data_IF_706031358106
#
_entry.id   IF_706031358106
#
_cell.length_a   1.000
_cell.length_b   1.000
_cell.length_c   1.000
_cell.angle_alpha   90.00
_cell.angle_beta   90.00
_cell.angle_gamma   90.00
#
_symmetry.space_group_name_H-M   'P 1'
#
loop_
_entity.id
_entity.type
_entity.pdbx_description
1 polymer ?
#
# COMPACT_ATOMS: atom_id res chain seq x y z
N UNK A 1 14.27 -5.55 -10.05
CA UNK A 1 13.46 -6.51 -11.59
C UNK A 1 14.69 -6.00 -12.44
N UNK A 2 14.41 -6.92 -13.19
CA UNK A 2 15.50 -6.76 -14.47
C UNK A 2 14.76 -6.08 -15.63
N UNK A 3 15.14 -4.97 -16.28
CA UNK A 3 14.16 -3.77 -17.28
C UNK A 3 14.05 -4.72 -18.40
N UNK A 4 12.17 -5.39 -18.34
CA UNK A 4 11.92 -5.86 -19.56
C UNK A 4 11.85 -5.26 -20.70
N UNK A 5 12.92 -5.30 -21.62
CA UNK A 5 12.64 -4.40 -22.84
C UNK A 5 11.63 -4.71 -23.49
N UNK A 6 10.56 -5.93 -23.74
CA UNK A 6 9.26 -6.00 -24.02
C UNK A 6 8.38 -6.09 -23.16
N UNK A 7 7.84 -5.59 -22.51
CA UNK A 7 6.26 -5.23 -21.78
C UNK A 7 5.33 -5.60 -22.52
N UNK A 8 4.53 -6.87 -22.21
CA UNK A 8 3.53 -7.26 -22.96
C UNK A 8 2.11 -6.32 -22.56
N UNK A 9 1.64 -5.29 -22.90
CA UNK A 9 0.32 -4.81 -22.69
C UNK A 9 -1.00 -5.96 -22.84
N UNK A 10 -0.97 -6.52 -23.74
CA UNK A 10 -2.30 -7.21 -23.47
C UNK A 10 -2.32 -8.65 -22.90
N UNK A 11 -1.11 -8.91 -22.27
CA UNK A 11 -1.06 -9.88 -21.29
C UNK A 11 -1.57 -9.17 -19.92
N UNK A 12 -0.87 -7.99 -19.40
CA UNK A 12 -1.07 -6.73 -18.15
C UNK A 12 -2.42 -6.59 -18.21
N UNK A 13 -3.27 -5.92 -19.59
CA UNK A 13 -4.91 -6.04 -19.57
C UNK A 13 -5.61 -7.38 -19.11
N UNK A 14 -4.85 -9.02 -19.95
CA UNK A 14 -5.37 -9.96 -18.92
C UNK A 14 -5.82 -10.10 -17.89
N UNK A 15 -4.25 -9.90 -17.31
CA UNK A 15 -3.94 -9.98 -15.57
C UNK A 15 -4.82 -9.29 -14.98
N UNK A 16 -5.84 -8.10 -15.42
CA UNK A 16 -6.37 -7.12 -15.03
C UNK A 16 -5.93 -6.14 -13.59
N UNK A 17 -6.71 -5.39 -12.86
CA UNK A 17 -6.23 -4.23 -12.21
C UNK A 17 -5.91 -5.17 -10.63
N UNK A 18 -5.27 -5.24 -9.77
CA UNK A 18 -4.82 -5.99 -8.81
C UNK A 18 -4.05 -4.86 -7.90
N UNK A 19 -3.57 -5.23 -7.12
CA UNK A 19 -2.59 -5.35 -5.67
C UNK A 19 -1.05 -4.25 -6.47
N UNK A 20 -0.64 -4.44 -7.38
CA UNK A 20 0.39 -4.39 -8.26
C UNK A 20 0.10 -3.94 -9.74
N UNK A 21 -1.03 -3.80 -9.90
CA UNK A 21 -1.35 -3.06 -11.40
C UNK A 21 -2.62 -2.28 -11.65
N UNK A 22 -2.20 -1.11 -11.56
CA UNK A 22 -3.63 0.16 -11.88
C UNK A 22 -3.81 0.35 -13.19
N UNK A 23 -5.10 -0.04 -14.19
CA UNK A 23 -4.97 1.07 -15.57
C UNK A 23 -5.65 2.10 -15.04
N UNK A 24 -4.95 3.10 -15.97
CA UNK A 24 -5.96 4.90 -15.77
C UNK A 24 -5.89 5.39 -17.39
N UNK A 25 -6.69 5.74 -17.68
CA UNK A 25 -6.69 6.23 -19.04
C UNK A 25 -5.96 7.05 -19.02
N UNK A 26 -6.51 8.18 -18.10
CA UNK A 26 -5.58 9.43 -17.64
C UNK A 26 -6.09 10.06 -16.41
N UNK A 27 -4.40 10.45 -16.14
CA UNK A 27 -4.76 11.29 -14.56
C UNK A 27 -5.40 12.68 -14.61
N UNK A 28 -6.56 13.05 -13.86
CA UNK A 28 -6.67 14.15 -13.82
C UNK A 28 -6.37 15.19 -12.75
N UNK A 29 -5.58 14.49 -11.65
CA UNK A 29 -4.29 15.60 -10.93
C UNK A 29 -2.70 14.69 -10.18
N UNK A 30 -2.34 15.73 -10.26
CA UNK A 30 -0.98 14.65 -9.55
C UNK A 30 -1.21 14.52 -8.06
N UNK A 31 -2.27 14.68 -7.40
CA UNK A 31 -2.61 13.97 -5.86
C UNK A 31 -2.90 12.88 -6.16
N UNK A 32 -3.93 12.39 -7.56
CA UNK A 32 -4.14 11.28 -7.25
C UNK A 32 -2.95 10.10 -8.24
N UNK A 33 -1.99 11.24 -9.08
CA UNK A 33 -0.97 9.81 -9.31
C UNK A 33 -0.12 9.73 -7.93
N UNK A 34 0.36 10.59 -7.42
CA UNK A 34 1.21 10.56 -5.98
C UNK A 34 0.42 9.47 -5.00
N UNK A 35 -0.78 9.69 -4.95
CA UNK A 35 -1.50 8.87 -3.89
C UNK A 35 -1.10 7.38 -4.35
N UNK A 36 -1.57 6.68 -5.77
CA UNK A 36 -0.93 5.72 -6.18
C UNK A 36 0.18 4.95 -6.34
N UNK A 37 1.32 6.12 -6.38
CA UNK A 37 2.69 5.83 -6.29
C UNK A 37 3.16 5.53 -4.94
N UNK A 38 2.41 6.22 -3.87
CA UNK A 38 3.31 6.09 -2.82
C UNK A 38 2.21 4.68 -2.56
N UNK A 39 1.21 4.23 -2.94
CA UNK A 39 0.14 3.16 -2.24
C UNK A 39 1.18 1.79 -2.70
N UNK A 40 1.94 1.81 -4.19
CA UNK A 40 2.91 0.87 -4.62
C UNK A 40 4.46 0.70 -3.66
N UNK A 41 4.26 1.76 -3.65
CA UNK A 41 6.32 1.75 -2.77
C UNK A 41 5.51 1.37 -1.23
N UNK A 42 4.77 1.49 -0.82
CA UNK A 42 4.49 0.94 0.74
C UNK A 42 4.10 -0.29 0.59
N UNK A 43 3.52 -1.14 -0.02
CA UNK A 43 3.16 -2.33 -0.20
C UNK A 43 3.75 -2.96 -0.75
N UNK A 44 3.76 -3.54 -2.25
CA UNK A 44 4.70 -4.43 -2.77
C UNK A 44 5.33 -4.21 -4.07
N UNK A 45 5.53 -2.90 -4.16
CA UNK A 45 5.39 -2.24 -5.39
C UNK A 45 4.22 -2.18 -6.65
N UNK A 46 4.69 -2.39 -7.80
CA UNK A 46 3.90 -2.49 -8.68
C UNK A 46 3.76 -1.91 -10.32
N UNK A 47 2.57 -1.55 -10.97
CA UNK A 47 2.66 -1.29 -11.93
C UNK A 47 1.56 0.08 -12.54
N UNK A 48 1.74 0.82 -13.25
CA UNK A 48 0.86 2.07 -13.52
C UNK A 48 0.57 2.13 -14.68
N UNK A 49 -0.60 1.87 -15.75
CA UNK A 49 -0.78 1.64 -16.87
C UNK A 49 -1.40 2.76 -17.42
N UNK A 50 -1.30 3.98 -17.78
CA UNK A 50 -2.11 5.05 -18.35
C UNK A 50 -2.71 4.84 -19.94
N UNK A 51 -3.08 4.68 -20.61
CA UNK A 51 -3.89 5.24 -21.71
C UNK A 51 -4.92 3.72 -21.65
N UNK A 52 -5.01 3.38 -20.79
CA UNK A 52 -5.94 2.14 -20.82
C UNK A 52 -7.11 2.94 -19.71
N UNK A 53 -8.30 2.50 -20.37
CA UNK A 53 -9.71 2.35 -19.69
C UNK A 53 -9.66 1.53 -18.56
N UNK A 54 -10.91 1.34 -17.48
CA UNK A 54 -10.78 0.87 -16.59
C UNK A 54 -11.61 -0.41 -17.01
N UNK A 55 -12.24 -0.75 -18.24
CA UNK A 55 -12.70 -2.55 -18.52
C UNK A 55 -11.90 -3.00 -19.36
N UNK A 56 -10.40 -2.29 -19.51
CA UNK A 56 -9.11 -2.92 -20.29
C UNK A 56 -9.02 -2.22 -21.87
N UNK A 57 -9.88 -1.41 -22.18
CA UNK A 57 -9.92 -0.83 -23.53
C UNK A 57 -8.84 0.01 -23.52
N UNK A 58 -7.75 -0.45 -24.56
CA UNK A 58 -6.59 0.68 -24.90
C UNK A 58 -6.87 1.71 -25.55
N UNK A 59 -6.87 2.65 -24.73
CA UNK A 59 -6.64 4.13 -26.24
C UNK A 59 -6.00 4.45 -26.18
N UNK A 60 -4.52 4.86 -25.68
CA UNK A 60 -3.34 5.50 -25.74
C UNK A 60 -3.23 7.10 -25.05
N UNK A 61 -2.28 7.73 -25.36
CA UNK A 61 -2.15 8.39 -24.44
C UNK A 61 -1.94 9.73 -25.80
N UNK A 62 -2.58 11.02 -25.64
CA UNK A 62 -2.53 11.78 -26.78
C UNK A 62 -0.86 12.56 -26.48
N UNK A 63 -0.99 13.00 -26.10
CA UNK A 63 0.87 13.51 -25.76
C UNK A 63 1.56 12.89 -24.37
N UNK A 64 2.86 12.28 -24.87
CA UNK A 64 3.80 11.85 -24.08
C UNK A 64 4.04 12.66 -22.31
N UNK A 65 4.28 13.58 -22.97
CA UNK A 65 5.01 15.08 -21.69
C UNK A 65 4.26 15.27 -20.78
N UNK A 66 2.54 15.64 -21.26
CA UNK A 66 1.52 16.09 -20.57
C UNK A 66 1.47 14.79 -19.27
N UNK A 67 1.44 13.62 -19.76
CA UNK A 67 1.46 12.53 -18.73
C UNK A 67 2.56 12.03 -17.66
N UNK A 68 3.80 11.95 -18.28
CA UNK A 68 4.62 12.22 -17.60
C UNK A 68 5.78 12.98 -16.80
N UNK A 69 5.50 14.37 -17.09
CA UNK A 69 6.02 15.45 -16.17
C UNK A 69 4.80 15.56 -14.90
N UNK A 70 3.72 15.43 -14.59
CA UNK A 70 3.26 15.08 -13.68
C UNK A 70 3.35 13.97 -12.60
N UNK A 71 3.96 12.68 -13.45
CA UNK A 71 4.25 11.69 -12.39
C UNK A 71 5.24 12.10 -12.03
N UNK A 72 6.56 12.83 -12.58
CA UNK A 72 7.56 12.45 -12.23
C UNK A 72 7.60 14.06 -10.80
N UNK A 73 6.54 14.84 -11.21
CA UNK A 73 6.66 16.21 -9.96
C UNK A 73 5.48 15.24 -9.14
N UNK A 74 4.91 14.50 -9.03
CA UNK A 74 3.95 14.30 -8.15
C UNK A 74 5.13 13.06 -7.41
N UNK A 75 5.82 12.14 -7.77
CA UNK A 75 6.75 10.98 -7.24
C UNK A 75 8.01 11.99 -6.61
N UNK A 76 7.97 13.24 -7.20
CA UNK A 76 9.71 14.14 -6.43
C UNK A 76 9.14 15.16 -5.02
N UNK A 77 7.86 15.35 -5.11
CA UNK A 77 7.57 16.94 -4.71
C UNK A 77 6.51 16.97 -3.73
N UNK A 78 5.23 15.40 -4.04
CA UNK A 78 4.44 15.29 -3.12
C UNK A 78 4.18 13.97 -2.92
N UNK A 79 5.67 13.46 -2.11
CA UNK A 79 6.32 12.18 -1.87
C UNK A 79 7.21 12.57 -0.31
N UNK A 80 7.33 11.95 0.50
CA UNK A 80 8.18 12.47 1.34
C UNK A 80 8.16 10.48 2.06
N UNK A 81 9.57 10.00 1.96
CA UNK A 81 11.00 10.42 1.00
C UNK A 81 9.94 10.56 0.20
N UNK A 82 11.01 10.62 -0.89
CA UNK A 82 10.94 10.85 -2.35
C UNK A 82 10.67 9.44 -3.08
N UNK A 83 9.26 8.92 -4.16
CA UNK A 83 9.04 7.42 -4.28
C UNK A 83 9.74 7.77 -5.71
N UNK A 84 10.68 6.72 -5.89
CA UNK A 84 11.02 6.79 -7.24
C UNK A 84 10.44 5.78 -8.16
N UNK A 85 10.40 6.08 -9.18
CA UNK A 85 9.84 5.83 -10.56
C UNK A 85 10.20 5.61 -11.86
N UNK A 86 10.04 4.33 -12.37
CA UNK A 86 10.95 3.85 -13.80
C UNK A 86 9.80 4.08 -14.79
N UNK A 87 9.66 5.32 -15.49
CA UNK A 87 8.57 5.46 -16.88
C UNK A 87 8.87 4.95 -18.22
N UNK A 88 8.22 4.40 -18.53
CA UNK A 88 8.57 3.70 -20.09
C UNK A 88 7.52 3.92 -21.08
N UNK A 89 7.74 4.61 -22.02
CA UNK A 89 6.87 4.74 -23.32
C UNK A 89 7.15 3.53 -24.33
N UNK A 90 5.91 2.70 -24.22
CA UNK A 90 5.20 1.67 -24.70
C UNK A 90 4.49 1.66 -26.37
N UNK A 91 5.17 1.77 -27.44
CA UNK A 91 4.35 1.82 -28.97
C UNK A 91 3.55 0.41 -28.63
N UNK A 92 2.05 1.10 -29.13
CA UNK A 92 1.22 -0.04 -28.58
C UNK A 92 0.03 0.40 -30.76
N UNK A 93 -0.77 -1.10 -31.08
CA UNK A 93 -1.01 -1.02 -32.40
C UNK A 93 -1.69 0.67 -32.57
N UNK A 94 -1.60 0.75 -34.18
CA UNK A 94 -2.24 2.06 -34.49
C UNK A 94 -1.51 3.35 -33.95
N UNK A 95 -0.27 3.07 -33.97
CA UNK A 95 0.25 4.51 -33.02
C UNK A 95 0.46 4.53 -31.83
N UNK A 96 -0.68 4.00 -31.12
CA UNK A 96 -1.04 4.44 -30.11
C UNK A 96 0.24 4.09 -28.95
N UNK A 97 0.55 5.14 -27.65
CA UNK A 97 1.94 5.23 -27.03
C UNK A 97 0.81 4.87 -25.15
N UNK A 98 1.44 3.67 -24.75
CA UNK A 98 1.22 3.48 -23.54
C UNK A 98 2.25 3.84 -22.16
N UNK A 99 2.05 4.72 -21.43
CA UNK A 99 2.69 4.84 -20.28
C UNK A 99 2.77 4.09 -19.27
N UNK A 100 3.66 3.85 -19.43
CA UNK A 100 4.35 2.27 -18.12
C UNK A 100 4.84 2.78 -16.92
N UNK A 101 4.42 2.95 -15.39
CA UNK A 101 5.45 3.28 -14.67
C UNK A 101 5.54 2.51 -13.78
N UNK A 102 6.87 2.29 -13.31
CA UNK A 102 7.23 1.13 -12.61
C UNK A 102 6.95 1.74 -10.72
N UNK A 103 6.87 0.95 -9.90
CA UNK A 103 7.47 1.63 -8.61
C UNK A 103 7.90 0.25 -7.98
N UNK A 104 8.78 0.43 -7.29
CA UNK A 104 9.28 -0.87 -6.17
C UNK A 104 8.69 -0.43 -4.97
N UNK A 105 8.72 -2.10 -4.44
CA UNK A 105 8.44 -1.84 -2.88
C UNK A 105 9.64 -0.81 -2.66
N UNK A 106 9.30 -0.26 -1.67
CA UNK A 106 10.34 0.83 -0.86
C UNK A 106 10.94 0.10 0.35
N UNK A 107 12.48 0.38 0.18
CA UNK A 107 13.14 -0.62 1.76
C UNK A 107 13.21 1.29 2.82
N UNK A 108 12.23 2.45 2.40
CA UNK A 108 12.38 3.54 3.19
C UNK A 108 11.24 3.88 3.33
N UNK A 109 9.90 3.16 3.51
CA UNK A 109 8.80 3.32 3.89
C UNK A 109 8.07 3.13 5.05
N UNK A 110 7.84 4.35 5.72
CA UNK A 110 6.00 4.59 5.19
C UNK A 110 6.59 5.76 4.13
N UNK A 111 6.26 6.01 3.25
CA UNK A 111 6.33 7.49 1.95
C UNK A 111 4.93 8.00 2.18
N UNK A 112 5.25 8.99 2.55
CA UNK A 112 3.77 9.95 3.01
C UNK A 112 3.37 11.11 1.42
N UNK A 113 2.33 11.31 1.62
CA UNK A 113 1.63 12.47 0.64
C UNK A 113 2.02 14.26 1.58
N UNK A 114 2.53 14.42 0.81
CA UNK A 114 2.58 15.99 1.08
C UNK A 114 1.81 17.05 0.32
N UNK A 115 1.08 17.17 1.42
CA UNK A 115 0.08 18.56 0.65
C UNK A 115 0.34 19.40 0.61
N UNK A 116 -0.11 20.75 -0.18
CA UNK A 116 -0.07 22.02 -0.10
C UNK A 116 -1.29 22.53 0.27
N UNK A 117 -1.33 23.16 1.89
CA UNK A 117 -2.37 24.13 2.31
C UNK A 117 -2.89 25.24 1.35
N UNK A 118 -4.02 25.82 1.83
CA UNK A 118 -4.50 27.27 0.72
C UNK A 118 -3.46 28.52 0.99
N UNK A 119 -2.60 28.24 2.18
CA UNK A 119 -1.63 29.18 2.58
C UNK A 119 -0.06 28.80 1.80
N UNK A 120 -0.40 28.07 0.95
CA UNK A 120 1.02 27.50 0.41
C UNK A 120 1.67 26.35 1.15
N UNK A 121 1.19 26.74 2.47
CA UNK A 121 2.43 25.49 3.82
C UNK A 121 2.37 24.27 3.09
N UNK A 122 3.65 23.01 3.30
CA UNK A 122 3.40 21.88 2.93
C UNK A 122 3.11 21.29 4.58
N UNK A 123 1.74 20.18 4.18
CA UNK A 123 1.78 19.88 5.42
C UNK A 123 2.12 18.05 5.10
N UNK A 124 2.15 16.84 5.72
CA UNK A 124 2.83 15.78 5.13
C UNK A 124 0.85 14.94 5.80
N UNK A 125 0.26 14.70 5.19
CA UNK A 125 -1.08 13.75 4.89
C UNK A 125 -0.74 12.50 4.78
N UNK A 126 -1.42 11.38 5.03
CA UNK A 126 -1.89 10.21 4.60
C UNK A 126 -0.72 9.33 4.63
N UNK A 127 -0.75 8.04 4.86
CA UNK A 127 0.04 7.33 3.80
C UNK A 127 -0.97 6.24 3.51
N UNK A 128 -0.53 6.03 1.48
CA UNK A 128 -1.42 5.16 0.93
C UNK A 128 -0.71 3.70 0.93
N UNK A 129 -1.82 2.54 1.07
CA UNK A 129 -1.18 1.25 0.78
C UNK A 129 -2.55 0.42 -1.00
N UNK A 130 -1.90 -0.46 -0.83
CA UNK A 130 -2.94 -1.01 -2.18
C UNK A 130 -3.36 -2.26 -1.41
N UNK A 131 -5.21 -2.02 -1.20
CA UNK A 131 -5.66 -3.40 -0.93
C UNK A 131 -7.10 -3.62 -2.04
N UNK A 132 -6.36 -4.62 -2.63
CA UNK A 132 -7.03 -5.38 -3.60
C UNK A 132 -6.77 -4.27 -4.74
N UNK A 133 -7.36 -3.95 -5.55
CA UNK A 133 -7.59 -2.99 -7.04
C UNK A 133 -7.58 -1.37 -6.32
N UNK A 134 -7.64 -1.30 -5.16
CA UNK A 134 -7.71 0.13 -4.65
C UNK A 134 -6.25 0.44 -3.52
N UNK A 135 -6.52 1.71 -3.95
CA UNK A 135 -5.77 2.66 -3.02
C UNK A 135 -6.30 3.09 -1.46
N UNK A 136 -6.17 2.67 -0.67
CA UNK A 136 -6.77 2.81 0.63
C UNK A 136 -5.39 4.12 1.34
N UNK A 137 -6.24 5.04 2.49
CA UNK A 137 -5.59 5.54 3.28
C UNK A 137 -5.14 4.71 4.32
N UNK A 138 -3.84 4.60 4.86
CA UNK A 138 -3.43 3.16 6.09
C UNK A 138 -3.79 3.94 7.15
N UNK A 139 -4.24 3.29 8.52
CA UNK A 139 -4.63 3.15 9.62
C UNK A 139 -3.21 3.85 10.34
N UNK A 140 -3.47 4.17 11.76
CA UNK A 140 -2.48 4.48 12.58
C UNK A 140 -1.44 3.34 12.78
N UNK A 141 -2.26 2.45 13.40
CA UNK A 141 -1.84 1.17 13.27
C UNK A 141 -0.85 0.41 12.37
N UNK A 142 -1.49 0.23 11.10
CA UNK A 142 -1.03 0.07 9.69
C UNK A 142 -0.05 1.00 9.38
N UNK A 143 0.32 2.19 9.96
CA UNK A 143 1.37 3.15 9.84
C UNK A 143 2.57 2.92 10.16
N UNK A 144 2.28 2.42 11.66
CA UNK A 144 3.34 1.66 12.72
C UNK A 144 3.92 0.41 12.07
N UNK A 145 3.10 -0.20 11.28
CA UNK A 145 3.84 -1.96 11.18
C UNK A 145 4.33 -1.41 9.99
N UNK A 146 4.13 -0.52 9.44
CA UNK A 146 4.81 -0.84 7.78
C UNK A 146 6.15 -0.02 8.24
N UNK A 147 6.17 1.09 9.15
CA UNK A 147 7.25 1.61 9.65
C UNK A 147 8.74 0.61 10.27
N UNK A 148 7.56 -0.99 11.14
CA UNK A 148 8.75 -2.00 11.77
C UNK A 148 8.86 -3.03 10.40
N UNK A 149 8.93 -2.85 9.53
CA UNK A 149 8.81 -3.78 8.15
C UNK A 149 10.28 -3.90 7.57
N UNK A 150 11.01 -2.56 7.80
CA UNK A 150 12.60 -2.67 7.49
C UNK A 150 13.27 -3.05 8.75
N UNK A 151 13.12 -2.81 9.81
CA UNK A 151 13.61 -3.32 10.57
C UNK A 151 13.46 -4.90 11.02
N UNK A 152 14.73 -5.16 10.72
CA UNK A 152 15.18 -6.98 11.09
C UNK A 152 14.32 -7.46 12.35
N UNK A 153 13.20 -8.68 12.60
CA UNK A 153 13.16 -9.20 13.56
C UNK A 153 13.87 -8.98 15.35
N UNK A 154 13.92 -7.79 15.52
CA UNK A 154 14.62 -7.86 17.24
C UNK A 154 13.34 -8.94 18.04
N UNK A 155 13.87 -10.18 18.06
CA UNK A 155 13.06 -10.90 19.17
C UNK A 155 12.56 -9.89 20.41
N UNK A 156 11.10 -9.38 20.37
CA UNK A 156 10.83 -8.81 20.94
C UNK A 156 10.03 -9.68 22.14
N UNK A 157 11.02 -9.43 23.54
CA UNK A 157 10.06 -10.16 24.70
C UNK A 157 8.99 -9.49 24.75
N UNK A 158 7.67 -10.44 24.09
CA UNK A 158 6.50 -10.57 24.51
C UNK A 158 6.56 -10.38 26.02
N UNK A 159 6.26 -9.37 26.90
CA UNK A 159 5.82 -9.79 28.04
C UNK A 159 4.34 -10.03 28.52
N UNK A 160 3.21 -10.52 28.40
CA UNK A 160 1.96 -11.23 28.04
C UNK A 160 1.19 -10.53 29.11
N UNK A 161 0.62 -9.28 29.59
CA UNK A 161 -0.39 -8.80 30.30
C UNK A 161 -1.91 -9.48 30.16
N UNK A 162 -2.54 -9.06 30.94
CA UNK A 162 -3.86 -9.69 31.30
C UNK A 162 -4.61 -9.06 29.80
N UNK A 163 -5.13 -8.00 29.24
CA UNK A 163 -5.33 -7.14 27.94
C UNK A 163 -4.90 -7.94 26.99
N UNK A 164 -3.56 -8.66 26.42
CA UNK A 164 -2.91 -9.44 25.79
C UNK A 164 -3.68 -10.87 25.25
N UNK A 165 -3.64 -11.32 27.02
CA UNK A 165 -4.31 -12.58 27.28
C UNK A 165 -5.61 -13.42 27.02
N UNK A 166 -6.46 -12.16 27.12
CA UNK A 166 -7.73 -11.78 26.87
C UNK A 166 -8.33 -11.66 25.34
N UNK A 167 -7.54 -10.99 25.02
CA UNK A 167 -7.33 -10.60 23.14
C UNK A 167 -7.29 -12.19 22.58
N UNK A 168 -6.00 -12.74 22.83
CA UNK A 168 -5.91 -13.83 22.19
C UNK A 168 -6.68 -15.17 22.42
N UNK A 169 -7.30 -15.81 23.68
CA UNK A 169 -8.25 -16.33 24.17
C UNK A 169 -9.73 -15.87 23.48
N UNK A 170 -9.81 -14.99 22.97
CA UNK A 170 -10.87 -14.41 21.90
C UNK A 170 -10.37 -14.85 20.42
N UNK A 171 -9.55 -14.52 19.81
CA UNK A 171 -9.03 -14.82 18.71
C UNK A 171 -9.26 -16.43 18.65
N UNK A 172 -8.92 -17.49 19.87
CA UNK A 172 -8.45 -18.11 19.41
C UNK A 172 -10.18 -19.11 19.28
N UNK A 173 -11.51 -18.17 19.99
CA UNK A 173 -12.26 -18.62 19.73
C UNK A 173 -13.12 -18.20 18.30
N UNK A 174 -12.44 -17.12 18.12
CA UNK A 174 -13.68 -16.03 16.66
C UNK A 174 -12.45 -15.76 15.79
N UNK A 175 -12.66 -16.16 14.34
CA UNK A 175 -11.40 -15.87 13.43
C UNK A 175 -11.01 -14.42 13.27
N UNK A 176 -11.43 -13.27 13.74
CA UNK A 176 -11.22 -12.05 14.11
C UNK A 176 -11.67 -10.89 14.85
N UNK A 177 -10.71 -9.92 15.16
CA UNK A 177 -11.41 -9.11 15.73
C UNK A 177 -11.11 -7.68 15.07
N UNK A 178 -11.64 -6.48 15.10
CA UNK A 178 -11.35 -5.00 14.85
C UNK A 178 -11.02 -4.76 16.20
N UNK A 179 -9.81 -3.20 15.85
CA UNK A 179 -9.08 -2.53 17.00
C UNK A 179 -10.64 -1.95 17.80
N UNK A 180 -12.09 -1.50 17.25
CA UNK A 180 -13.11 -0.97 17.77
C UNK A 180 -13.67 -2.12 18.40
N UNK A 181 -13.85 -3.19 18.04
CA UNK A 181 -14.34 -4.06 18.49
C UNK A 181 -13.78 -4.67 19.99
N UNK A 182 -12.35 -4.90 20.02
CA UNK A 182 -11.32 -4.65 21.22
C UNK A 182 -11.61 -3.44 22.31
N UNK A 183 -11.69 -2.20 21.84
CA UNK A 183 -11.53 -1.33 22.65
C UNK A 183 -13.05 -1.57 23.26
N UNK A 184 -14.22 -1.62 22.20
CA UNK A 184 -15.41 -1.77 23.46
C UNK A 184 -15.51 -3.02 23.59
N UNK A 185 -15.27 -4.23 23.36
CA UNK A 185 -15.91 -5.48 24.52
C UNK A 185 -14.76 -5.56 25.49
N UNK A 186 -13.59 -4.82 25.60
CA UNK A 186 -12.51 -5.05 27.09
C UNK A 186 -12.13 -3.77 27.39
N UNK A 187 -13.04 -2.90 27.04
CA UNK A 187 -12.99 -1.40 27.57
C UNK A 187 -12.14 -1.25 27.99
N UNK A 188 -10.74 -1.39 26.89
CA UNK A 188 -9.13 -0.91 26.48
C UNK A 188 -9.05 0.28 26.36
N UNK A 189 -8.60 0.88 26.99
CA UNK A 189 -8.24 2.40 26.37
C UNK A 189 -7.14 2.37 24.95
N UNK A 190 -8.05 3.60 23.90
CA UNK A 190 -7.52 3.10 22.97
C UNK A 190 -5.86 3.55 22.66
N UNK A 191 -5.21 4.05 23.43
CA UNK A 191 -3.85 4.08 23.04
C UNK A 191 -3.04 3.09 23.64
N UNK A 192 -3.32 1.88 24.56
CA UNK A 192 -3.16 1.24 25.26
C UNK A 192 -3.51 -0.03 24.18
N UNK A 193 -4.68 -0.27 23.51
CA UNK A 193 -4.85 -1.24 22.33
C UNK A 193 -3.88 -1.28 20.65
N UNK A 194 -3.78 0.19 20.69
CA UNK A 194 -3.01 0.44 19.70
C UNK A 194 -1.48 -0.21 19.56
N UNK A 195 -0.95 -0.16 20.72
CA UNK A 195 0.51 -0.28 21.41
C UNK A 195 0.00 -2.12 21.56
N UNK A 196 -0.64 -2.61 21.76
CA UNK A 196 -0.89 -3.87 21.97
C UNK A 196 -0.99 -4.38 20.62
N UNK A 197 -1.77 -4.43 19.60
CA UNK A 197 -2.12 -4.64 18.30
C UNK A 197 -0.42 -4.58 17.93
N UNK A 198 0.16 -3.26 17.62
CA UNK A 198 0.76 -3.15 16.93
C UNK A 198 1.80 -4.21 17.05
N UNK A 199 2.49 -4.19 18.45
CA UNK A 199 3.32 -4.82 19.26
C UNK A 199 3.20 -6.85 18.49
N UNK A 200 2.15 -7.36 18.97
CA UNK A 200 1.87 -8.35 18.89
C UNK A 200 1.93 -8.68 17.09
N UNK A 201 1.14 -7.62 16.13
CA UNK A 201 1.62 -8.27 14.78
C UNK A 201 3.51 -8.23 14.35
N UNK A 202 4.24 -6.90 15.33
CA UNK A 202 5.45 -7.15 14.69
C UNK A 202 6.50 -8.24 15.21
N UNK A 203 5.11 -9.25 16.48
CA UNK A 203 5.59 -9.96 16.98
C UNK A 203 5.29 -11.36 15.95
N UNK A 204 4.85 -11.54 15.50
CA UNK A 204 4.13 -12.80 14.34
C UNK A 204 3.37 -13.31 15.23
N UNK A 205 2.75 -12.73 16.08
CA UNK A 205 1.62 -13.66 16.67
C UNK A 205 -0.38 -13.16 15.97
N UNK A 206 -0.29 -12.16 15.75
CA UNK A 206 -0.94 -11.43 14.96
C UNK A 206 -0.70 -11.12 13.50
N UNK A 207 -1.68 -11.48 12.62
CA UNK A 207 -1.82 -10.71 11.14
C UNK A 207 -2.44 -9.64 11.11
N UNK A 208 -2.31 -8.44 10.44
CA UNK A 208 -3.09 -7.68 10.13
C UNK A 208 -3.87 -7.48 8.51
N UNK A 209 -5.25 -7.16 8.73
CA UNK A 209 -6.02 -7.85 7.30
C UNK A 209 -6.66 -6.48 6.95
N UNK A 210 -5.91 -4.98 6.33
CA UNK A 210 -6.03 -4.44 6.24
C UNK A 210 -7.30 -4.30 5.08
N UNK A 211 -8.38 -3.69 5.27
CA UNK A 211 -9.52 -3.69 4.05
C UNK A 211 -9.67 -1.95 4.10
N UNK A 212 -11.03 -1.77 3.22
CA UNK A 212 -11.52 -0.40 2.53
C UNK A 212 -12.13 0.09 3.56
N UNK A 213 -13.18 -1.23 4.83
CA UNK A 213 -14.32 -0.31 5.82
C UNK A 213 -13.61 0.13 7.28
N UNK A 214 -12.82 -1.27 7.73
CA UNK A 214 -12.27 -1.71 8.82
C UNK A 214 -11.16 -2.42 9.13
N UNK A 215 -9.91 -2.24 9.43
CA UNK A 215 -8.90 -3.03 9.65
C UNK A 215 -9.35 -4.02 10.20
N UNK A 216 -8.78 -5.44 10.48
CA UNK A 216 -9.18 -6.25 11.46
C UNK A 216 -7.86 -7.50 11.84
N UNK A 217 -7.68 -7.69 12.55
CA UNK A 217 -6.87 -8.75 13.48
C UNK A 217 -7.14 -10.36 13.57
N UNK A 218 -6.21 -11.02 13.12
CA UNK A 218 -6.54 -12.57 13.57
C UNK A 218 -5.23 -13.43 13.71
N UNK A 219 -4.78 -14.14 14.66
CA UNK A 219 -4.20 -15.05 14.81
C UNK A 219 -3.34 -15.65 13.42
N UNK A 220 -2.06 -15.27 13.62
CA UNK A 220 -0.96 -15.84 12.51
C UNK A 220 -1.26 -17.30 12.89
N UNK A 221 -1.56 -18.15 11.44
CA UNK A 221 -1.42 -19.56 11.19
C UNK A 221 -0.22 -19.54 11.86
N UNK A 222 -0.05 -20.64 12.49
CA UNK A 222 1.26 -20.86 12.63
C UNK A 222 1.69 -22.19 11.42
N UNK A 223 2.94 -21.77 10.75
CA UNK A 223 3.30 -22.35 10.04
C UNK A 223 3.74 -23.35 10.20
N UNK A 224 2.86 -25.04 10.02
CA UNK A 224 3.66 -26.38 10.27
C UNK A 224 4.84 -26.37 9.68
N UNK A 225 5.80 -25.76 9.86
CA UNK A 225 7.30 -26.37 9.16
C UNK A 225 7.40 -27.08 10.07
N UNK A 226 7.17 -28.30 9.12
CA UNK A 226 8.09 -29.56 9.73
C UNK A 226 9.44 -29.16 9.65
N UNK A 227 10.03 -29.33 10.75
CA UNK A 227 12.01 -29.55 11.37
C UNK A 227 12.03 -30.69 11.74
N UNK A 228 11.53 -32.03 10.90
CA UNK A 228 11.97 -32.93 11.66
C UNK A 228 12.94 -33.29 10.92
#
# INVERSE_FOLDING_TARGET
MKILKNVDIDELVEEGEGVQLEFKRKFTTAEKIVRTLIAFANTSGGCLLIGIDDDGTIIGVESEKEEIEPIYYAAQYLSYPPVEVDVQLIPYKAKRIIVVCYVQESETKPHRYIGVAKNKIRFQTGVFIRVKDKTVEASKEAVEIIKSTIGKSSLLKITMGGYEKELLSYLDAHDSITYKEYCEMFQVPPRRASRIFVRLVRAGVLELNINEKEDCYRLRAKNDNGDS
#
